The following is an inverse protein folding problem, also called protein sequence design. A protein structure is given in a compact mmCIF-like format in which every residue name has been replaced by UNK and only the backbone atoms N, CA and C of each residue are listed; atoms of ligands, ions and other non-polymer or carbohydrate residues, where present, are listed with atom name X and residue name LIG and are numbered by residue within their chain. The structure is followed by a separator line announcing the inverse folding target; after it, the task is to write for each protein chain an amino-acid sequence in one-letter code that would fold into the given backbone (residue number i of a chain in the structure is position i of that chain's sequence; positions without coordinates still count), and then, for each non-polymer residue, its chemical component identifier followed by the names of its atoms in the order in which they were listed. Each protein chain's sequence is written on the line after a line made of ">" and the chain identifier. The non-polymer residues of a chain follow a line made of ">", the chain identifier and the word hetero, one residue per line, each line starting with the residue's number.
data_IF_100138774502
#
_entry.id   IF_100138774502
#
_cell.length_a   1.000
_cell.length_b   1.000
_cell.length_c   1.000
_cell.angle_alpha   90.00
_cell.angle_beta   90.00
_cell.angle_gamma   90.00
#
_symmetry.space_group_name_H-M   'P 1'
#
loop_
_entity.id
_entity.type
_entity.pdbx_description
1 polymer ?
#
# COMPACT_ATOMS: atom_id res chain seq x y z
N UNK A 1 41.04 -53.08 12.58
CA UNK A 1 41.88 -53.22 11.05
C UNK A 1 39.91 -53.30 10.07
N UNK A 2 39.79 -52.39 9.52
CA UNK A 2 39.84 -52.71 7.63
C UNK A 2 38.95 -54.06 7.67
N UNK A 3 37.98 -53.89 6.43
CA UNK A 3 37.17 -53.17 5.94
C UNK A 3 35.76 -54.15 5.53
N UNK A 4 34.90 -53.37 4.89
CA UNK A 4 33.91 -53.61 4.20
C UNK A 4 33.66 -54.82 2.96
N UNK A 5 32.85 -55.24 2.88
CA UNK A 5 32.05 -55.78 1.43
C UNK A 5 30.43 -56.73 1.13
N UNK A 6 29.70 -56.28 1.52
CA UNK A 6 28.65 -56.05 0.12
C UNK A 6 28.60 -57.13 -0.39
N UNK A 7 27.40 -58.22 -0.27
CA UNK A 7 26.73 -58.60 -1.98
C UNK A 7 25.12 -59.05 -1.26
N UNK A 8 24.28 -58.93 -2.14
CA UNK A 8 23.08 -58.78 -1.99
C UNK A 8 22.22 -60.64 -2.16
N UNK A 9 21.36 -60.95 -2.04
CA UNK A 9 20.36 -61.65 -2.32
C UNK A 9 18.96 -62.16 -2.03
N UNK A 10 18.32 -62.03 -2.76
CA UNK A 10 16.60 -61.89 -3.63
C UNK A 10 16.18 -63.01 -2.38
N UNK A 11 14.64 -62.74 -2.07
CA UNK A 11 13.82 -63.77 -2.09
C UNK A 11 12.49 -63.21 -2.33
N UNK A 12 11.88 -63.77 -3.42
CA UNK A 12 10.80 -63.01 -3.88
C UNK A 12 9.33 -64.04 -3.31
N UNK A 13 8.49 -63.53 -2.38
CA UNK A 13 7.05 -64.41 -2.53
C UNK A 13 5.95 -63.89 -3.23
N UNK A 14 5.65 -64.03 -4.39
CA UNK A 14 4.64 -63.85 -5.29
C UNK A 14 2.98 -63.95 -3.99
N UNK A 15 1.78 -63.36 -5.31
CA UNK A 15 0.48 -64.26 -4.71
C UNK A 15 0.31 -63.01 -3.63
N UNK A 16 -1.00 -62.22 -4.05
CA UNK A 16 -1.92 -61.98 -5.28
C UNK A 16 -2.46 -60.66 -5.34
N UNK A 17 -2.66 -60.18 -6.37
CA UNK A 17 -3.51 -58.62 -6.94
C UNK A 17 -5.04 -59.20 -8.10
N UNK A 18 -6.11 -58.52 -7.79
CA UNK A 18 -6.45 -57.41 -7.05
C UNK A 18 -7.98 -57.93 -6.91
N UNK A 19 -8.18 -56.89 -5.77
CA UNK A 19 -10.20 -56.06 -5.77
C UNK A 19 -10.02 -54.64 -6.26
N UNK A 20 -10.80 -55.02 -7.62
CA UNK A 20 -11.01 -53.48 -7.95
C UNK A 20 -12.35 -53.42 -7.20
N UNK A 21 -12.62 -51.68 -7.20
CA UNK A 21 -13.81 -50.90 -7.45
C UNK A 21 -14.69 -50.38 -5.76
N UNK A 22 -13.88 -49.27 -5.14
CA UNK A 22 -14.61 -48.58 -5.27
C UNK A 22 -14.35 -47.26 -4.51
N UNK A 23 -14.21 -45.83 -5.54
CA UNK A 23 -14.34 -44.73 -4.59
C UNK A 23 -13.13 -43.85 -4.16
N UNK A 24 -11.88 -43.39 -4.78
CA UNK A 24 -12.17 -42.04 -5.05
C UNK A 24 -11.76 -41.19 -4.10
N UNK A 25 -10.77 -41.21 -3.73
CA UNK A 25 -10.10 -39.82 -3.13
C UNK A 25 -8.48 -39.88 -3.70
N UNK A 26 -8.31 -39.20 -4.94
CA UNK A 26 -6.92 -39.04 -5.19
C UNK A 26 -6.21 -37.65 -4.62
N UNK A 27 -5.34 -38.16 -3.95
CA UNK A 27 -4.16 -36.88 -3.25
C UNK A 27 -3.88 -36.51 -4.90
N UNK A 28 -4.08 -35.13 -5.38
CA UNK A 28 -3.58 -34.45 -6.06
C UNK A 28 -3.01 -33.39 -5.94
N UNK A 29 -1.76 -33.65 -5.50
CA UNK A 29 -0.03 -33.45 -5.57
C UNK A 29 -0.82 -32.20 -6.62
N UNK A 30 -1.22 -31.07 -5.61
CA UNK A 30 -1.32 -29.65 -5.73
C UNK A 30 -0.28 -28.87 -6.74
N UNK A 31 -0.43 -28.49 -8.45
CA UNK A 31 0.08 -27.71 -9.04
C UNK A 31 1.29 -27.12 -8.28
N UNK A 32 2.20 -26.17 -8.66
CA UNK A 32 3.40 -25.76 -8.34
C UNK A 32 2.49 -24.04 -8.56
N UNK A 33 1.69 -24.37 -9.86
CA UNK A 33 0.76 -23.23 -10.43
C UNK A 33 -0.46 -22.99 -9.33
N UNK A 34 -1.11 -23.69 -9.09
CA UNK A 34 -1.97 -23.70 -7.76
C UNK A 34 -1.69 -23.23 -6.37
N UNK A 35 -0.18 -23.52 -6.23
CA UNK A 35 0.63 -22.93 -4.80
C UNK A 35 0.72 -21.37 -4.87
N UNK A 36 1.10 -21.47 -6.36
CA UNK A 36 1.42 -19.91 -6.35
C UNK A 36 0.30 -19.06 -6.79
N UNK A 37 -1.09 -19.60 -7.48
CA UNK A 37 -2.49 -19.02 -7.60
C UNK A 37 -2.58 -18.91 -6.06
N UNK A 38 -3.00 -19.42 -4.97
CA UNK A 38 -3.42 -19.92 -3.33
C UNK A 38 -2.50 -18.65 -2.82
N UNK A 39 -1.26 -18.55 -2.56
CA UNK A 39 -1.04 -17.69 -2.41
C UNK A 39 -0.75 -15.89 -2.57
N UNK A 40 -1.21 -16.18 -4.25
CA UNK A 40 -1.30 -14.65 -4.68
C UNK A 40 -3.37 -14.95 -4.37
N UNK A 41 -3.90 -15.56 -4.27
CA UNK A 41 -5.40 -15.12 -3.39
C UNK A 41 -5.90 -14.94 -1.85
N UNK A 42 -3.99 -15.88 -1.39
CA UNK A 42 -4.55 -15.42 -0.08
C UNK A 42 -3.76 -14.37 0.12
N UNK A 43 -2.98 -13.13 -0.44
CA UNK A 43 -2.36 -11.95 -0.61
C UNK A 43 -3.47 -11.12 -0.59
N UNK A 44 -3.88 -11.22 -1.60
CA UNK A 44 -4.95 -10.33 -2.44
C UNK A 44 -6.33 -10.60 -1.23
N UNK A 45 -6.78 -11.69 -0.22
CA UNK A 45 -8.03 -11.89 0.22
C UNK A 45 -7.59 -11.01 1.98
N UNK A 46 -6.47 -11.26 1.89
CA UNK A 46 -5.87 -10.74 3.36
C UNK A 46 -5.88 -8.75 3.05
N UNK A 47 -5.23 -8.65 1.97
CA UNK A 47 -5.08 -7.16 1.54
C UNK A 47 -6.37 -6.19 1.75
N UNK A 48 -7.78 -6.97 1.36
CA UNK A 48 -8.65 -6.55 1.19
C UNK A 48 -9.52 -6.78 2.29
N UNK A 49 -9.50 -7.70 3.47
CA UNK A 49 -9.43 -7.35 5.05
C UNK A 49 -8.96 -6.32 5.49
N UNK A 50 -7.77 -6.27 5.18
CA UNK A 50 -7.20 -4.98 5.75
C UNK A 50 -7.34 -3.68 5.62
N UNK A 51 -7.95 -3.80 4.00
CA UNK A 51 -8.73 -2.60 3.39
C UNK A 51 -10.13 -2.05 4.22
N UNK A 52 -10.73 -3.40 4.34
CA UNK A 52 -12.26 -3.13 4.80
C UNK A 52 -12.13 -2.65 6.45
N UNK A 53 -11.44 -3.81 7.08
CA UNK A 53 -10.93 -3.51 8.86
C UNK A 53 -10.72 -1.78 8.59
N UNK A 54 -9.38 -1.19 8.14
CA UNK A 54 -9.18 0.24 8.08
C UNK A 54 -10.44 1.09 7.73
N UNK A 55 -10.75 0.58 6.99
CA UNK A 55 -12.21 1.42 6.63
C UNK A 55 -13.71 1.76 7.81
N UNK A 56 -13.76 0.45 8.20
CA UNK A 56 -14.41 0.24 9.42
C UNK A 56 -14.14 0.87 10.70
N UNK A 57 -12.96 0.56 11.00
CA UNK A 57 -12.24 1.34 12.20
C UNK A 57 -11.17 2.84 12.46
N UNK A 58 -11.27 3.23 11.04
CA UNK A 58 -10.81 4.50 11.15
C UNK A 58 -12.03 5.69 10.48
N UNK A 59 -13.09 4.79 10.06
CA UNK A 59 -14.13 5.55 9.50
C UNK A 59 -14.07 6.32 8.64
N UNK A 60 -15.00 6.87 7.86
CA UNK A 60 -14.89 7.75 6.79
C UNK A 60 -15.20 8.82 7.39
N UNK A 61 -15.06 9.00 8.79
CA UNK A 61 -14.64 9.93 9.59
C UNK A 61 -13.75 10.91 10.10
N UNK A 62 -12.79 10.68 9.87
CA UNK A 62 -11.33 11.51 10.25
C UNK A 62 -11.50 12.59 9.19
N UNK A 63 -12.92 13.43 9.37
CA UNK A 63 -12.87 14.99 9.77
C UNK A 63 -11.91 16.11 10.62
N UNK A 64 -10.47 14.70 10.97
CA UNK A 64 -9.66 15.40 11.69
C UNK A 64 -8.77 15.42 10.97
N UNK A 65 -9.08 16.87 9.93
CA UNK A 65 -8.30 17.78 9.46
C UNK A 65 -6.86 17.62 10.36
N UNK A 66 -5.77 17.01 9.45
CA UNK A 66 -4.50 17.20 9.98
C UNK A 66 -4.33 18.63 9.95
N UNK A 67 -4.29 19.38 10.61
CA UNK A 67 -4.34 21.10 11.56
C UNK A 67 -3.23 21.71 10.66
N UNK A 68 -3.07 21.65 9.37
CA UNK A 68 -1.83 21.99 7.99
C UNK A 68 -3.02 22.75 7.69
N UNK A 69 -3.96 22.85 7.69
CA UNK A 69 -4.86 23.62 6.13
C UNK A 69 -4.74 25.69 6.65
N UNK A 70 -4.05 25.39 5.60
CA UNK A 70 -4.05 27.22 5.95
C UNK A 70 -6.00 28.31 5.34
N UNK A 71 -6.08 28.89 6.03
CA UNK A 71 -7.47 29.37 5.75
C UNK A 71 -7.28 30.46 4.94
N UNK A 72 -8.01 30.80 3.70
CA UNK A 72 -7.42 32.07 2.64
C UNK A 72 -8.98 32.15 2.67
N UNK A 73 -8.93 34.01 2.62
CA UNK A 73 -10.23 34.67 2.23
C UNK A 73 -11.88 33.33 2.34
N UNK A 74 -11.60 32.97 3.67
CA UNK A 74 -12.73 32.07 4.21
C UNK A 74 -12.68 30.68 3.57
N UNK A 75 -11.53 30.08 2.52
CA UNK A 75 -11.33 29.03 1.92
C UNK A 75 -10.00 28.28 2.50
N UNK A 76 -10.33 27.44 2.75
CA UNK A 76 -8.70 26.41 3.64
C UNK A 76 -8.66 25.21 2.51
N UNK A 77 -6.91 25.50 2.27
CA UNK A 77 -6.26 25.20 1.06
C UNK A 77 -5.41 24.43 2.02
N UNK A 78 -4.69 23.11 1.70
CA UNK A 78 -3.74 22.59 1.86
C UNK A 78 -1.88 23.56 1.44
N UNK A 79 -1.56 23.44 2.86
CA UNK A 79 0.06 23.85 2.33
C UNK A 79 0.55 23.40 1.15
N UNK A 80 1.97 24.25 0.54
CA UNK A 80 2.39 23.92 -0.13
C UNK A 80 3.89 23.71 0.23
N UNK A 81 4.21 22.66 -0.12
CA UNK A 81 5.40 21.99 0.16
C UNK A 81 6.24 21.72 -1.02
N UNK A 82 7.37 23.09 -0.68
CA UNK A 82 8.82 22.86 -1.45
C UNK A 82 9.99 21.70 -1.34
N UNK A 83 10.09 21.39 0.12
CA UNK A 83 11.18 20.45 0.57
C UNK A 83 10.34 19.19 0.76
N UNK A 84 11.49 18.39 0.47
CA UNK A 84 11.37 16.86 0.90
C UNK A 84 11.94 16.38 1.88
N UNK A 85 11.26 15.72 3.07
CA UNK A 85 12.27 15.80 4.15
C UNK A 85 12.07 14.18 4.23
N UNK A 86 11.42 13.30 3.53
CA UNK A 86 11.24 12.27 3.81
C UNK A 86 12.71 11.26 3.08
N UNK A 87 13.67 10.47 3.57
CA UNK A 87 14.82 10.56 2.76
C UNK A 87 15.51 8.94 2.46
N UNK A 88 13.74 8.31 3.05
CA UNK A 88 13.82 6.36 2.92
C UNK A 88 14.29 6.33 1.19
N UNK A 89 14.89 4.92 1.43
CA UNK A 89 14.92 4.19 0.41
C UNK A 89 13.94 4.07 -0.44
N UNK A 90 12.77 4.13 0.03
CA UNK A 90 11.69 4.42 -1.29
C UNK A 90 11.24 5.51 -1.72
N UNK A 91 12.09 6.64 -1.42
CA UNK A 91 11.44 8.46 -1.48
C UNK A 91 11.17 8.15 -2.81
N UNK A 92 11.53 7.63 -3.58
CA UNK A 92 12.33 8.36 -5.54
C UNK A 92 10.69 7.47 -5.75
N UNK A 93 10.84 6.18 -5.18
CA UNK A 93 9.62 5.68 -5.97
C UNK A 93 7.94 6.13 -5.32
N UNK A 94 8.06 6.79 -4.37
CA UNK A 94 6.84 6.93 -4.30
C UNK A 94 6.12 8.17 -4.73
N UNK A 95 7.50 9.24 -4.75
CA UNK A 95 7.68 10.72 -5.67
C UNK A 95 7.27 10.40 -7.04
N UNK A 96 7.59 9.40 -7.99
CA UNK A 96 7.26 9.25 -9.29
C UNK A 96 5.94 8.43 -9.50
N UNK A 97 5.97 7.80 -8.21
CA UNK A 97 4.56 6.91 -8.73
C UNK A 97 2.73 8.37 -8.24
N UNK A 98 3.41 9.27 -7.35
CA UNK A 98 2.75 10.06 -7.68
C UNK A 98 2.74 10.87 -8.99
N UNK A 99 3.69 11.17 -9.02
CA UNK A 99 4.20 12.18 -10.22
C UNK A 99 3.51 11.30 -11.65
N UNK A 100 3.37 10.01 -11.63
CA UNK A 100 3.20 9.33 -12.86
C UNK A 100 1.83 9.68 -12.72
N UNK A 101 0.95 9.58 -11.46
CA UNK A 101 -0.62 9.17 -11.47
C UNK A 101 -1.35 10.94 -11.63
N UNK A 102 -0.57 11.86 -11.12
CA UNK A 102 -0.79 13.52 -11.43
C UNK A 102 -0.96 13.87 -13.05
N UNK A 103 0.46 13.24 -13.71
CA UNK A 103 0.79 13.65 -15.26
C UNK A 103 -0.19 13.31 -15.94
N UNK A 104 -0.80 11.95 -16.01
CA UNK A 104 -1.80 11.07 -16.09
C UNK A 104 -3.34 11.86 -16.75
N UNK A 105 -3.20 12.27 -15.53
CA UNK A 105 -4.65 12.87 -14.96
C UNK A 105 -4.71 14.81 -15.81
N UNK A 106 -3.32 15.06 -15.71
CA UNK A 106 -2.69 16.58 -15.95
C UNK A 106 -1.77 16.85 -16.02
N UNK A 107 -1.89 16.27 -17.96
CA UNK A 107 -0.85 15.90 -19.09
C UNK A 107 -0.56 17.21 -19.48
N UNK A 108 -0.91 18.45 -19.25
CA UNK A 108 -0.22 19.48 -19.68
C UNK A 108 0.15 20.76 -18.98
N UNK A 109 -0.18 19.81 -17.38
CA UNK A 109 0.40 21.22 -16.48
C UNK A 109 2.25 20.85 -16.44
N UNK A 110 2.74 21.99 -15.61
CA UNK A 110 4.32 21.62 -15.74
C UNK A 110 4.61 21.36 -13.75
N UNK A 111 5.20 20.81 -13.68
CA UNK A 111 5.55 19.89 -12.54
C UNK A 111 6.46 20.73 -11.91
N UNK A 112 6.12 21.42 -10.32
CA UNK A 112 7.25 22.18 -9.91
C UNK A 112 7.64 21.52 -8.82
N UNK A 113 7.09 20.43 -7.79
CA UNK A 113 7.63 20.02 -7.03
C UNK A 113 6.95 18.64 -6.98
N UNK A 114 7.45 17.86 -6.40
CA UNK A 114 7.22 16.72 -5.30
C UNK A 114 7.71 16.38 -4.66
N UNK A 115 6.95 16.33 -3.48
CA UNK A 115 7.85 15.83 -2.12
C UNK A 115 7.07 15.26 -1.09
N UNK A 116 7.56 14.69 -0.29
CA UNK A 116 7.12 14.28 0.83
C UNK A 116 7.30 14.83 2.65
N UNK A 117 6.65 15.63 2.91
CA UNK A 117 7.12 16.32 4.07
C UNK A 117 6.82 16.12 5.14
N UNK A 118 7.57 14.83 5.26
CA UNK A 118 7.28 13.90 6.45
C UNK A 118 8.57 13.10 6.72
N UNK A 119 9.26 12.91 7.75
CA UNK A 119 10.13 12.33 8.64
C UNK A 119 10.38 10.89 7.89
N UNK A 120 9.11 10.18 8.29
CA UNK A 120 9.06 8.99 8.39
C UNK A 120 7.21 8.45 8.14
N UNK A 121 7.47 7.52 8.34
CA UNK A 121 5.78 6.69 8.43
C UNK A 121 4.87 7.52 9.49
N UNK A 122 3.80 8.11 9.65
CA UNK A 122 3.00 8.60 10.47
C UNK A 122 2.07 7.19 11.26
N UNK A 123 2.32 6.61 12.35
CA UNK A 123 1.46 5.54 12.92
C UNK A 123 0.44 5.75 13.84
N UNK A 124 -1.34 5.19 13.37
CA UNK A 124 -2.33 5.32 14.13
C UNK A 124 -2.85 4.01 14.82
N UNK A 125 -3.12 3.99 16.03
CA UNK A 125 -3.51 2.41 16.20
C UNK A 125 -4.80 2.83 15.76
N UNK A 126 -5.71 1.39 15.25
CA UNK A 126 -6.25 0.87 14.91
C UNK A 126 -7.54 -0.21 16.03
N UNK A 127 -8.10 0.31 16.45
CA UNK A 127 -8.96 -0.31 18.14
C UNK A 127 -10.38 -0.65 17.30
N UNK A 128 -10.89 -1.96 17.70
CA UNK A 128 -12.20 -1.79 18.12
C UNK A 128 -12.61 -2.78 19.41
N UNK A 129 -13.91 -2.27 19.62
CA UNK A 129 -14.54 -2.28 21.01
C UNK A 129 -13.57 -1.78 22.11
N UNK A 130 -12.45 -0.44 21.85
CA UNK A 130 -11.77 -0.15 22.58
C UNK A 130 -10.56 -0.81 22.84
N UNK A 131 -10.31 -2.09 22.01
CA UNK A 131 -9.11 -3.00 22.00
C UNK A 131 -8.31 -2.79 20.94
N UNK A 132 -7.12 -2.09 20.72
CA UNK A 132 -6.06 -1.70 19.27
C UNK A 132 -5.75 -3.38 19.14
N UNK A 133 -6.22 -3.64 18.11
CA UNK A 133 -6.07 -4.62 17.06
C UNK A 133 -5.01 -4.78 16.05
N UNK A 134 -4.59 -3.56 15.40
CA UNK A 134 -3.52 -3.20 14.58
C UNK A 134 -3.07 -1.77 14.53
N UNK A 135 -2.61 -1.59 13.81
CA UNK A 135 -1.48 -0.45 13.66
C UNK A 135 -1.21 -0.25 11.93
N UNK A 136 -2.13 1.11 11.84
CA UNK A 136 -2.31 1.78 10.54
C UNK A 136 -0.71 2.44 10.01
N UNK A 137 -0.51 2.61 9.30
CA UNK A 137 1.12 3.92 9.20
C UNK A 137 0.40 4.66 7.36
N UNK A 138 1.08 5.29 7.51
CA UNK A 138 0.79 6.64 6.18
C UNK A 138 1.45 7.58 6.18
N UNK A 139 1.66 7.96 4.73
CA UNK A 139 2.94 8.73 4.39
C UNK A 139 1.73 9.56 2.90
N UNK A 140 2.28 11.09 3.23
CA UNK A 140 1.64 11.92 1.99
C UNK A 140 3.01 11.90 0.81
N UNK A 141 2.23 12.50 -0.45
CA UNK A 141 3.28 12.79 -0.89
C UNK A 141 2.22 13.71 -2.02
N UNK A 142 2.79 14.73 -1.87
CA UNK A 142 2.30 16.05 -2.55
C UNK A 142 2.98 16.28 -3.79
N UNK A 143 2.00 17.09 -4.65
CA UNK A 143 2.65 16.97 -6.35
C UNK A 143 1.79 18.32 -6.52
N UNK A 144 2.63 19.80 -6.46
CA UNK A 144 2.89 21.22 -7.20
C UNK A 144 2.83 21.26 -8.59
N UNK A 145 1.79 21.89 -9.42
CA UNK A 145 1.96 22.02 -10.61
C UNK A 145 1.61 23.09 -11.14
N UNK A 146 1.87 23.82 -12.00
CA UNK A 146 1.59 25.26 -12.73
C UNK A 146 0.89 24.61 -13.55
N UNK A 147 -0.53 25.16 -13.61
CA UNK A 147 -1.99 24.94 -15.04
C UNK A 147 -1.49 26.39 -16.07
N UNK A 148 -0.75 26.29 -16.74
CA UNK A 148 -0.81 27.53 -17.92
C UNK A 148 -0.07 29.01 -17.41
N UNK A 149 -0.48 29.96 -17.51
CA UNK A 149 -0.69 31.36 -16.99
C UNK A 149 -1.91 31.93 -15.70
N UNK A 150 -2.66 30.56 -15.96
CA UNK A 150 -3.93 30.52 -15.45
C UNK A 150 -3.99 30.29 -14.13
N UNK A 151 -3.35 29.69 -13.22
CA UNK A 151 -2.84 29.37 -12.00
C UNK A 151 -2.19 27.60 -11.80
N UNK A 152 -2.25 27.61 -10.44
CA UNK A 152 -1.38 26.06 -9.77
C UNK A 152 -2.68 25.06 -9.22
N UNK A 153 -2.34 23.73 -9.31
CA UNK A 153 -2.85 22.57 -8.85
C UNK A 153 -2.01 22.17 -7.60
N UNK A 154 -2.46 22.12 -6.65
CA UNK A 154 -2.03 21.20 -5.21
C UNK A 154 -2.31 19.93 -5.20
N UNK A 155 -2.00 19.08 -5.21
CA UNK A 155 -2.67 17.53 -5.02
C UNK A 155 -1.51 16.57 -3.89
N UNK A 156 -2.57 15.76 -3.18
CA UNK A 156 -1.93 15.52 -2.22
C UNK A 156 -2.28 13.62 -2.01
N UNK A 157 -1.81 12.72 -2.24
CA UNK A 157 -1.02 11.45 -2.27
C UNK A 157 -1.22 10.79 -0.65
N UNK A 158 -2.01 9.83 -0.84
CA UNK A 158 -1.41 8.76 0.30
C UNK A 158 -0.96 7.29 0.27
N UNK A 159 0.09 6.89 0.89
CA UNK A 159 0.26 5.27 0.27
C UNK A 159 0.43 4.89 2.45
N UNK A 160 -0.87 3.71 2.07
CA UNK A 160 -0.94 2.94 3.65
C UNK A 160 -0.37 1.82 3.41
N UNK A 161 -0.07 1.22 4.78
CA UNK A 161 0.17 0.12 5.55
C UNK A 161 -0.54 0.01 6.54
N UNK A 162 -0.73 -0.96 6.73
CA UNK A 162 -1.52 -1.76 8.16
C UNK A 162 -1.01 -3.32 8.77
N UNK A 163 -0.56 -3.67 9.42
CA UNK A 163 -0.33 -4.62 10.38
C UNK A 163 -1.07 -4.99 11.36
N UNK A 164 -1.84 -5.86 11.59
CA UNK A 164 -2.77 -6.70 12.69
C UNK A 164 -1.30 -6.73 14.10
N UNK A 165 -1.77 -7.28 15.06
CA UNK A 165 -0.63 -7.29 16.57
C UNK A 165 0.14 -8.14 15.91
N UNK A 166 1.24 -7.71 16.38
CA UNK A 166 2.36 -9.35 16.07
C UNK A 166 2.31 -9.75 14.69
N UNK A 167 1.84 -8.90 13.84
CA UNK A 167 2.34 -9.09 12.12
C UNK A 167 3.12 -8.12 11.43
N UNK A 168 3.44 -8.44 10.50
CA UNK A 168 4.41 -7.40 9.20
C UNK A 168 3.30 -6.57 9.30
N UNK A 169 3.78 -5.43 8.13
CA UNK A 169 2.73 -4.82 7.10
C UNK A 169 2.78 -5.06 6.27
N UNK A 170 1.85 -4.80 5.70
CA UNK A 170 1.40 -5.18 3.97
C UNK A 170 0.50 -3.57 3.77
N UNK A 171 0.93 -3.54 2.45
CA UNK A 171 0.26 -2.59 1.86
C UNK A 171 -1.43 -2.55 1.90
N UNK A 172 -2.04 -1.75 1.98
CA UNK A 172 -3.77 -1.54 1.81
C UNK A 172 -4.14 -1.14 0.38
N UNK A 173 -4.57 -2.21 0.15
CA UNK A 173 -5.45 -2.32 -1.32
C UNK A 173 -6.20 -0.80 -2.01
N UNK A 174 -5.61 -0.16 -3.07
CA UNK A 174 -6.34 1.15 -3.62
C UNK A 174 -5.84 2.24 -2.52
N UNK A 175 -4.65 2.15 -1.52
CA UNK A 175 -3.85 2.99 -1.20
C UNK A 175 -2.34 3.25 -1.02
N UNK A 176 -2.05 2.83 -2.79
CA UNK A 176 -0.65 2.94 -3.32
C UNK A 176 -0.55 3.57 -4.54
N UNK A 177 -0.34 4.93 -4.95
CA UNK A 177 -0.92 5.82 -4.13
C UNK A 177 -2.17 6.14 -4.26
N UNK A 178 -3.30 6.58 -2.93
CA UNK A 178 -4.84 6.75 -3.28
C UNK A 178 -4.59 8.38 -3.55
N UNK A 179 -4.47 8.62 -4.35
CA UNK A 179 -5.46 10.40 -4.76
C UNK A 179 -6.57 11.09 -3.45
N UNK A 180 -5.89 11.85 -2.72
CA UNK A 180 -6.48 12.24 -1.18
C UNK A 180 -7.85 13.22 -1.56
N UNK A 181 -6.92 14.64 -1.89
CA UNK A 181 -7.47 15.68 -2.63
C UNK A 181 -6.62 16.89 -3.82
N UNK A 182 -7.17 17.40 -4.27
CA UNK A 182 -7.07 18.41 -5.13
C UNK A 182 -7.05 19.88 -4.72
N UNK A 183 -6.32 20.64 -5.13
CA UNK A 183 -6.63 22.69 -4.75
C UNK A 183 -6.26 22.96 -5.92
N UNK A 184 -7.33 23.90 -6.54
CA UNK A 184 -7.11 24.90 -7.63
C UNK A 184 -6.47 26.02 -7.03
N UNK A 185 -5.62 26.98 -7.65
CA UNK A 185 -5.07 27.61 -6.53
C UNK A 185 -5.28 28.94 -7.73
N UNK A 186 -5.32 29.95 -7.66
CA UNK A 186 -5.04 31.36 -8.38
C UNK A 186 -3.90 31.75 -8.24
N UNK A 187 -3.36 32.51 -8.91
CA UNK A 187 -1.85 33.23 -8.52
C UNK A 187 -1.54 33.72 -7.02
N UNK A 188 -3.05 34.34 -7.32
CA UNK A 188 -3.17 35.34 -5.32
C UNK A 188 -2.91 34.14 -4.05
N UNK A 189 -3.84 33.11 -4.78
CA UNK A 189 -4.15 32.34 -3.76
C UNK A 189 -2.26 31.29 -3.50
N UNK A 190 -1.89 31.35 -4.37
CA UNK A 190 -0.53 30.79 -4.35
C UNK A 190 0.26 31.11 -3.42
N UNK A 191 0.65 32.42 -3.99
CA UNK A 191 1.69 33.49 -3.61
C UNK A 191 1.23 33.54 -2.15
N UNK A 192 0.29 33.81 -1.67
CA UNK A 192 -0.23 33.73 -0.45
C UNK A 192 0.52 32.71 0.21
N UNK A 193 -0.34 31.63 -0.07
CA UNK A 193 0.42 30.15 0.42
C UNK A 193 1.70 29.79 0.54
N UNK A 194 2.75 30.52 -0.59
CA UNK A 194 4.10 30.53 -0.53
C UNK A 194 4.61 30.74 0.91
N UNK A 195 4.18 32.03 1.50
CA UNK A 195 4.18 32.50 2.60
C UNK A 195 3.85 32.71 3.90
N UNK A 196 3.53 31.07 4.16
CA UNK A 196 3.25 30.18 5.24
C UNK A 196 4.15 29.26 5.28
#
# INVERSE_FOLDING_TARGET
>A
MKKTLICALVAMFFSASPTWAQSNNGHQDESLADKVSTIVKKAKSSMQRAGKRVEKAIGINDKNRDGDEVKIDGTYYMPIYSLNIYNGKDADKFKNTCQKAFTKKYPRTNVLSVTIPQEGWVSKAVKDGGKVIGYLQYMYCYVLAQDGDDGYINARFSFQRYKDVGKEYGSVNGRWPQWDRTDVLTPSVYDELKNY
#
